data_IF_682166080600
#
_entry.id   IF_682166080600
#
_cell.length_a   1.000
_cell.length_b   1.000
_cell.length_c   1.000
_cell.angle_alpha   90.00
_cell.angle_beta   90.00
_cell.angle_gamma   90.00
#
_symmetry.space_group_name_H-M   'P 1'
#
loop_
_entity.id
_entity.type
_entity.pdbx_description
1 polymer ?
#
# COMPACT_ATOMS: atom_id res chain seq x y z
N UNK A 1 0.05 -37.63 10.16
CA UNK A 1 0.35 -36.14 9.61
C UNK A 1 -0.55 -35.36 9.77
N UNK A 2 -1.13 -34.22 10.20
CA UNK A 2 -2.52 -33.58 9.50
C UNK A 2 -1.71 -32.63 8.89
N UNK A 3 -3.01 -32.01 7.88
CA UNK A 3 -2.73 -30.93 7.27
C UNK A 3 -3.29 -29.72 7.55
N UNK A 4 -2.43 -28.44 7.68
CA UNK A 4 -2.72 -27.88 8.56
C UNK A 4 -2.56 -26.39 7.90
N UNK A 5 -3.27 -25.01 7.81
CA UNK A 5 -3.38 -23.88 7.21
C UNK A 5 -2.99 -22.97 8.05
N UNK A 6 -2.45 -22.00 7.42
CA UNK A 6 -1.75 -20.93 8.03
C UNK A 6 -1.32 -19.63 6.84
N UNK A 7 -0.66 -18.93 7.56
CA UNK A 7 -0.22 -17.40 6.80
C UNK A 7 1.15 -17.45 6.69
N UNK A 8 2.02 -17.02 5.58
CA UNK A 8 3.91 -17.46 5.58
C UNK A 8 3.58 -15.73 6.14
N UNK A 9 4.44 -15.72 7.32
CA UNK A 9 4.34 -14.64 7.71
C UNK A 9 6.28 -13.82 8.26
N UNK A 10 7.09 -14.96 7.62
CA UNK A 10 8.15 -14.56 7.31
C UNK A 10 9.14 -15.27 6.39
N UNK A 11 9.37 -14.93 5.52
CA UNK A 11 10.68 -15.64 4.52
C UNK A 11 12.32 -15.32 4.67
N UNK A 12 12.74 -16.30 5.37
CA UNK A 12 14.58 -16.50 5.69
C UNK A 12 15.38 -17.78 5.14
N UNK A 13 15.93 -17.04 4.09
CA UNK A 13 17.26 -18.64 3.45
C UNK A 13 16.54 -19.80 3.45
N UNK A 14 15.74 -19.47 2.55
CA UNK A 14 15.24 -21.02 2.08
C UNK A 14 13.84 -20.99 2.69
N UNK A 15 13.72 -20.91 4.35
CA UNK A 15 12.59 -21.33 5.08
C UNK A 15 11.21 -20.18 5.15
N UNK A 16 10.19 -20.45 5.42
CA UNK A 16 9.21 -20.21 5.54
C UNK A 16 8.71 -20.40 6.69
N UNK A 17 8.36 -19.17 7.59
CA UNK A 17 7.38 -18.84 8.95
C UNK A 17 6.02 -19.25 8.63
N UNK A 18 5.56 -20.34 8.76
CA UNK A 18 3.96 -19.56 8.81
C UNK A 18 3.15 -19.85 10.29
N UNK A 19 2.58 -18.74 10.13
CA UNK A 19 1.23 -19.11 11.51
C UNK A 19 0.64 -19.31 11.38
N UNK A 20 -0.40 -20.54 12.07
CA UNK A 20 -1.78 -20.69 11.91
C UNK A 20 -2.89 -19.77 12.94
N UNK A 21 -4.04 -20.12 12.58
CA UNK A 21 -4.82 -19.58 13.25
C UNK A 21 -4.73 -19.20 14.76
N UNK A 22 -4.10 -20.01 15.66
CA UNK A 22 -3.55 -20.19 16.99
C UNK A 22 -2.44 -19.51 17.72
N UNK A 23 -1.86 -18.51 16.38
CA UNK A 23 -0.45 -18.05 16.74
C UNK A 23 0.34 -18.54 16.89
N UNK A 24 0.33 -20.32 16.14
CA UNK A 24 1.33 -20.81 16.62
C UNK A 24 2.14 -21.08 15.18
N UNK A 25 3.66 -20.67 15.22
CA UNK A 25 4.70 -20.24 13.89
C UNK A 25 5.16 -21.49 14.07
N UNK A 26 5.41 -22.00 12.59
CA UNK A 26 6.36 -23.59 12.12
C UNK A 26 7.13 -23.08 11.46
N UNK A 27 8.06 -23.64 11.33
CA UNK A 27 9.22 -23.43 10.56
C UNK A 27 8.70 -24.27 9.02
N UNK A 28 9.51 -24.02 8.03
CA UNK A 28 8.95 -24.98 6.27
C UNK A 28 9.50 -24.50 5.62
N UNK A 29 10.03 -25.94 4.91
CA UNK A 29 10.77 -25.79 3.42
C UNK A 29 9.73 -25.69 2.42
N UNK A 30 9.80 -25.23 1.45
CA UNK A 30 9.17 -24.90 0.41
C UNK A 30 9.50 -26.33 -0.30
N UNK A 31 8.60 -27.02 -1.42
CA UNK A 31 8.86 -28.23 -1.73
C UNK A 31 9.12 -27.99 -3.43
N UNK A 32 10.32 -28.74 -3.93
CA UNK A 32 10.78 -28.58 -5.18
C UNK A 32 10.15 -28.12 -6.61
N UNK A 33 8.80 -28.92 -6.45
CA UNK A 33 7.90 -28.54 -7.09
C UNK A 33 7.44 -27.02 -7.79
N UNK A 34 7.21 -26.38 -6.56
CA UNK A 34 7.36 -24.35 -6.58
C UNK A 34 8.27 -23.64 -7.43
N UNK A 35 9.58 -24.56 -7.54
CA UNK A 35 10.85 -23.97 -8.48
C UNK A 35 10.88 -24.25 -10.03
N UNK A 36 10.00 -25.49 -9.89
CA UNK A 36 9.73 -26.56 -11.58
C UNK A 36 8.75 -25.79 -11.89
N UNK A 37 7.00 -25.08 -11.35
CA UNK A 37 6.25 -24.13 -11.62
C UNK A 37 6.52 -23.00 -12.10
N UNK A 38 7.70 -22.29 -11.71
CA UNK A 38 7.89 -20.87 -11.59
C UNK A 38 7.28 -20.27 -10.20
N UNK A 39 6.59 -20.55 -9.43
CA UNK A 39 6.05 -20.26 -8.38
C UNK A 39 7.01 -19.98 -7.45
N UNK A 40 6.87 -19.05 -6.64
CA UNK A 40 8.06 -18.40 -5.60
C UNK A 40 6.79 -18.05 -4.04
N UNK A 41 7.09 -18.53 -2.55
CA UNK A 41 6.20 -18.30 -2.03
C UNK A 41 6.73 -16.93 -1.62
N UNK A 42 5.59 -15.88 -1.36
CA UNK A 42 5.92 -14.92 -0.48
C UNK A 42 5.31 -14.51 0.85
N UNK A 43 5.91 -13.81 1.68
CA UNK A 43 5.37 -13.35 2.50
C UNK A 43 3.49 -12.60 2.80
N UNK A 44 2.65 -13.15 3.54
CA UNK A 44 1.35 -13.00 3.20
C UNK A 44 0.69 -14.29 2.46
N UNK A 45 1.19 -15.01 1.67
CA UNK A 45 0.18 -16.07 1.25
C UNK A 45 -0.13 -16.79 2.08
N UNK A 46 -1.25 -17.33 2.11
CA UNK A 46 -2.26 -18.72 2.79
C UNK A 46 -1.72 -19.65 2.06
N UNK A 47 -1.33 -20.43 3.08
CA UNK A 47 -0.74 -22.17 2.56
C UNK A 47 -1.54 -22.95 3.30
N UNK A 48 -1.35 -24.22 2.42
CA UNK A 48 -1.12 -25.68 3.07
C UNK A 48 -0.35 -26.14 3.72
N UNK A 49 0.26 -26.52 4.71
CA UNK A 49 1.39 -27.36 4.91
C UNK A 49 1.30 -28.21 5.91
N UNK A 50 2.26 -29.24 6.29
CA UNK A 50 2.10 -30.26 6.97
C UNK A 50 3.76 -30.39 8.34
N UNK A 51 3.32 -30.46 9.21
CA UNK A 51 5.08 -29.99 10.18
C UNK A 51 3.99 -30.98 11.40
N UNK A 52 5.27 -31.88 11.68
CA UNK A 52 5.05 -32.79 13.09
C UNK A 52 5.57 -32.13 14.61
N UNK A 53 6.37 -31.28 14.26
CA UNK A 53 6.79 -30.39 15.64
C UNK A 53 7.12 -28.75 14.94
N UNK A 54 7.54 -27.62 15.47
CA UNK A 54 7.68 -26.60 15.13
C UNK A 54 9.29 -26.25 14.06
N UNK A 55 9.90 -26.62 13.98
CA UNK A 55 11.24 -26.80 13.45
C UNK A 55 10.94 -27.34 11.91
N UNK A 56 10.36 -28.58 11.96
CA UNK A 56 10.66 -29.54 10.47
C UNK A 56 9.65 -29.50 9.91
N UNK A 57 8.74 -28.36 8.88
CA UNK A 57 7.40 -28.44 8.15
C UNK A 57 7.76 -28.41 6.66
N UNK A 58 6.93 -28.56 5.81
CA UNK A 58 6.98 -28.53 4.94
C UNK A 58 5.66 -28.05 4.05
N UNK A 59 5.98 -27.02 3.03
CA UNK A 59 4.97 -26.39 2.64
C UNK A 59 4.48 -26.84 1.48
N UNK A 60 3.29 -27.08 1.56
CA UNK A 60 2.46 -28.44 0.54
C UNK A 60 1.62 -27.16 -0.71
N UNK A 61 0.96 -26.00 -0.81
CA UNK A 61 -0.03 -25.74 -1.55
C UNK A 61 -0.11 -24.12 -0.90
N UNK A 62 -0.03 -23.17 -2.21
CA UNK A 62 -0.02 -21.74 -1.88
C UNK A 62 -1.47 -21.50 -2.41
N UNK A 63 -2.31 -20.88 -1.89
CA UNK A 63 -3.79 -20.75 -2.33
C UNK A 63 -3.99 -19.42 -3.30
N UNK A 64 -4.82 -19.43 -3.16
CA UNK A 64 -4.99 -18.16 -4.41
C UNK A 64 -4.85 -16.60 -4.10
N UNK A 65 -4.48 -16.12 -4.50
CA UNK A 65 -3.69 -14.85 -4.06
C UNK A 65 -4.51 -14.06 -4.76
N UNK A 66 -5.31 -13.06 -3.45
CA UNK A 66 -6.11 -11.79 -3.90
C UNK A 66 -5.41 -10.74 -4.70
N UNK A 67 -3.77 -10.23 -4.33
CA UNK A 67 -3.31 -9.17 -5.42
C UNK A 67 -1.55 -9.34 -5.15
N UNK A 68 -0.66 -9.27 -5.49
CA UNK A 68 0.73 -9.33 -5.31
C UNK A 68 1.57 -8.27 -5.23
N UNK A 69 2.43 -7.38 -4.58
CA UNK A 69 3.39 -6.61 -4.54
C UNK A 69 4.73 -6.90 -5.36
N UNK A 70 5.43 -6.73 -5.86
CA UNK A 70 6.48 -6.88 -6.80
C UNK A 70 7.54 -6.32 -5.27
N UNK A 71 7.43 -5.17 -5.06
CA UNK A 71 8.48 -4.80 -3.99
C UNK A 71 7.50 -3.52 -3.03
N UNK A 72 7.98 -3.92 -1.95
CA UNK A 72 8.58 -5.43 -1.38
C UNK A 72 7.20 -6.69 -2.04
N UNK A 73 8.23 -7.94 -2.15
CA UNK A 73 7.70 -8.36 -2.51
C UNK A 73 6.87 -9.44 -1.20
N UNK A 74 5.32 -9.28 -1.69
CA UNK A 74 4.58 -9.95 -0.40
C UNK A 74 2.92 -9.77 -1.47
N UNK A 75 2.46 -10.76 -0.41
CA UNK A 75 0.89 -10.90 -1.52
C UNK A 75 -0.59 -10.48 -0.04
N UNK A 76 -1.48 -10.70 -1.03
CA UNK A 76 -2.57 -10.69 -0.15
C UNK A 76 -2.88 -9.62 0.79
N UNK A 77 -2.69 -8.81 0.87
CA UNK A 77 -2.28 -7.19 1.08
C UNK A 77 -3.99 -6.22 1.37
N UNK A 78 -4.39 -6.46 2.45
CA UNK A 78 -5.44 -5.29 2.25
C UNK A 78 -5.41 -4.00 2.47
N UNK A 79 -4.78 -3.41 2.49
CA UNK A 79 -4.71 -2.01 3.13
C UNK A 79 -3.55 -1.47 2.44
N UNK A 80 -3.30 -0.66 2.01
CA UNK A 80 -1.93 0.86 2.18
C UNK A 80 -2.28 1.94 2.35
N UNK A 81 -1.54 2.07 3.77
CA UNK A 81 -1.14 3.46 4.21
C UNK A 81 -0.44 4.71 3.23
N UNK A 82 -0.78 5.30 2.48
CA UNK A 82 -0.17 6.33 2.45
C UNK A 82 0.22 7.18 3.11
N UNK A 83 1.78 7.56 3.72
CA UNK A 83 2.02 8.43 4.64
C UNK A 83 2.84 9.48 3.81
N UNK A 84 2.26 10.93 3.97
CA UNK A 84 2.88 12.05 2.93
C UNK A 84 2.71 13.55 4.10
N UNK A 85 3.83 13.69 3.96
CA UNK A 85 4.12 15.08 4.76
C UNK A 85 3.58 16.49 3.99
N UNK A 86 3.18 17.21 4.47
CA UNK A 86 2.46 18.28 4.36
C UNK A 86 3.93 19.36 3.65
N UNK A 87 4.84 19.42 4.62
CA UNK A 87 6.01 20.33 4.57
C UNK A 87 7.13 19.39 4.06
N UNK A 88 8.19 18.75 4.93
CA UNK A 88 9.23 18.14 4.36
C UNK A 88 9.44 16.90 4.44
N UNK A 89 9.21 16.37 3.30
CA UNK A 89 9.20 16.42 1.85
C UNK A 89 7.23 17.83 2.04
N UNK A 90 7.70 18.20 0.77
CA UNK A 90 6.80 18.91 0.43
C UNK A 90 4.94 18.23 -0.11
N UNK A 91 4.53 18.75 0.35
CA UNK A 91 3.11 17.71 -0.32
C UNK A 91 2.63 17.26 -1.74
N UNK A 92 2.54 16.47 -2.82
CA UNK A 92 2.34 16.49 -4.31
C UNK A 92 1.39 15.93 -4.36
N UNK A 93 0.15 16.01 -5.02
CA UNK A 93 -0.73 15.41 -5.71
C UNK A 93 -0.51 14.12 -6.54
N UNK A 94 0.26 14.86 -7.19
CA UNK A 94 0.93 14.16 -8.59
C UNK A 94 1.53 12.21 -8.02
N UNK A 95 2.52 12.63 -6.60
CA UNK A 95 2.58 11.89 -6.44
C UNK A 95 2.00 10.46 -4.83
N UNK A 96 1.12 11.61 -4.59
CA UNK A 96 0.35 11.06 -4.18
C UNK A 96 -0.97 9.79 -4.62
N UNK A 97 -1.44 10.45 -5.89
CA UNK A 97 -2.13 9.40 -7.28
C UNK A 97 -1.37 8.65 -7.79
N UNK A 98 0.10 8.42 -7.65
CA UNK A 98 0.94 7.66 -8.33
C UNK A 98 0.91 6.18 -7.48
N UNK A 99 0.66 6.62 -5.94
CA UNK A 99 0.71 5.75 -4.63
C UNK A 99 -1.29 5.16 -4.94
N UNK A 100 -2.05 5.78 -5.26
CA UNK A 100 -3.29 5.54 -5.40
C UNK A 100 -3.31 4.43 -6.68
N UNK A 101 -2.78 4.81 -7.98
CA UNK A 101 -2.49 4.35 -9.29
C UNK A 101 -2.06 2.84 -8.78
N UNK A 102 -1.25 2.62 -8.21
CA UNK A 102 -0.92 1.39 -7.31
C UNK A 102 -1.49 0.24 -6.77
N UNK A 103 -2.08 1.20 -5.74
CA UNK A 103 -3.21 -0.01 -4.60
C UNK A 103 -4.59 -0.21 -5.42
N UNK A 104 -5.21 0.91 -6.38
CA UNK A 104 -6.31 0.65 -6.91
C UNK A 104 -5.82 -1.02 -8.40
N UNK A 105 -4.62 -0.97 -8.99
CA UNK A 105 -4.32 -1.60 -9.29
C UNK A 105 -4.37 -3.08 -9.00
N UNK A 106 -3.42 -2.85 -8.01
CA UNK A 106 -3.22 -4.21 -7.22
C UNK A 106 -4.95 -4.48 -6.13
N UNK A 107 -5.98 -3.47 -6.31
CA UNK A 107 -7.27 -4.00 -5.50
C UNK A 107 -6.89 -4.04 -3.87
N UNK A 108 -5.99 -2.72 -3.67
CA UNK A 108 -5.77 -2.70 -1.78
C UNK A 108 -6.52 -1.83 -1.68
N UNK A 109 -6.99 -1.57 -0.36
CA UNK A 109 -7.85 0.01 -0.10
C UNK A 109 -7.00 0.83 0.10
N UNK A 110 -6.81 1.96 -0.24
CA UNK A 110 -5.58 3.16 0.35
C UNK A 110 -6.43 3.78 1.76
N UNK A 111 -5.35 4.31 2.66
CA UNK A 111 -5.93 5.55 3.53
C UNK A 111 -4.59 6.15 3.00
N UNK A 112 -5.17 7.64 3.21
CA UNK A 112 -4.66 8.64 2.79
C UNK A 112 -3.95 9.15 4.44
N UNK A 113 -2.99 9.35 5.07
CA UNK A 113 -2.67 9.53 5.83
C UNK A 113 -1.44 11.21 6.00
N UNK A 114 -2.02 12.12 6.43
CA UNK A 114 -0.66 13.51 6.10
C UNK A 114 -0.59 13.70 7.91
N UNK A 115 0.75 13.88 7.40
CA UNK A 115 1.99 14.04 8.33
C UNK A 115 2.56 15.34 8.70
N UNK A 116 3.02 15.43 10.13
CA UNK A 116 3.71 17.38 10.12
C UNK A 116 2.54 18.33 9.77
N UNK A 117 1.33 18.14 10.27
CA UNK A 117 0.43 19.36 10.34
C UNK A 117 1.02 20.63 11.25
N UNK A 118 1.28 20.25 12.47
CA UNK A 118 2.41 21.11 13.41
C UNK A 118 2.90 22.29 12.29
N UNK A 119 3.42 21.77 11.66
CA UNK A 119 4.74 22.73 11.31
C UNK A 119 4.32 23.26 9.62
N UNK A 120 3.07 22.99 9.64
CA UNK A 120 2.05 23.93 8.65
C UNK A 120 1.86 25.59 9.03
N UNK A 121 2.30 25.89 8.00
CA UNK A 121 1.29 27.49 7.93
C UNK A 121 -0.20 27.68 8.13
N UNK A 122 -0.89 28.62 8.00
CA UNK A 122 -2.78 28.18 7.45
C UNK A 122 -3.11 27.88 6.33
N UNK A 123 -2.05 28.96 5.22
CA UNK A 123 -2.49 28.59 3.91
C UNK A 123 -2.01 27.34 3.43
N UNK A 124 -1.31 27.06 3.83
CA UNK A 124 -0.92 24.70 3.66
C UNK A 124 -2.21 24.47 3.87
N UNK A 125 -2.20 24.84 5.62
CA UNK A 125 -3.30 23.77 5.93
C UNK A 125 -4.80 23.97 5.54
N UNK A 126 -5.20 25.44 4.86
CA UNK A 126 -6.21 25.28 4.23
C UNK A 126 -6.02 24.37 2.79
N UNK A 127 -4.73 24.45 2.05
CA UNK A 127 -4.76 23.22 0.84
C UNK A 127 -4.94 22.46 0.95
N UNK A 128 -4.75 21.83 2.11
CA UNK A 128 -4.57 20.05 2.52
C UNK A 128 -6.35 19.97 2.99
N UNK A 129 -7.35 21.16 3.60
CA UNK A 129 -8.63 20.99 3.64
C UNK A 129 -9.53 20.50 2.21
N UNK A 130 -8.76 21.49 1.07
CA UNK A 130 -9.33 20.96 -0.11
C UNK A 130 -9.35 19.64 -0.54
N UNK A 131 -7.69 19.35 -0.25
CA UNK A 131 -7.73 18.03 -1.20
C UNK A 131 -8.51 17.12 -0.46
N UNK A 132 -8.57 17.10 1.43
CA UNK A 132 -9.25 16.50 1.63
C UNK A 132 -10.74 16.16 0.99
N UNK A 133 -11.07 16.87 1.47
CA UNK A 133 -12.58 17.14 0.77
C UNK A 133 -12.97 16.14 -0.64
N UNK A 134 -11.92 16.61 -1.55
CA UNK A 134 -11.67 16.20 -2.97
C UNK A 134 -11.42 14.79 -3.06
N UNK A 135 -10.38 14.07 -2.52
CA UNK A 135 -9.92 12.63 -2.26
C UNK A 135 -11.45 11.95 -1.29
N UNK A 136 -12.31 12.36 -0.63
CA UNK A 136 -12.78 11.98 0.26
C UNK A 136 -14.37 12.07 -0.52
N UNK A 137 -14.50 12.86 -1.46
CA UNK A 137 -15.57 12.61 -2.11
C UNK A 137 -15.53 11.77 -3.25
N UNK A 138 -14.34 10.95 -3.89
CA UNK A 138 -14.14 10.47 -4.19
C UNK A 138 -13.83 8.73 -3.72
N UNK A 139 -14.07 8.91 -2.07
CA UNK A 139 -14.16 7.49 -1.40
C UNK A 139 -12.98 6.99 -1.00
N UNK A 140 -11.85 7.98 -0.66
CA UNK A 140 -10.55 7.65 0.18
C UNK A 140 -10.78 8.16 1.37
N UNK A 141 -10.35 7.46 2.54
CA UNK A 141 -10.38 8.03 3.64
C UNK A 141 -9.03 8.52 3.86
N UNK A 142 -8.90 9.93 4.10
CA UNK A 142 -8.27 11.39 3.99
C UNK A 142 -7.96 11.46 5.88
N UNK A 143 -6.95 11.11 6.32
CA UNK A 143 -7.17 11.55 7.75
C UNK A 143 -5.74 12.94 7.91
N UNK A 144 -5.88 13.26 8.56
CA UNK A 144 -5.72 14.68 9.03
C UNK A 144 -5.54 14.38 10.61
N UNK A 145 -4.60 14.80 11.68
CA UNK A 145 -4.92 14.35 12.73
C UNK A 145 -3.86 16.16 13.89
N UNK A 146 -4.62 17.16 14.01
CA UNK A 146 -4.24 18.38 14.61
C UNK A 146 -3.32 18.07 15.80
N UNK A 147 -2.48 17.77 16.27
CA UNK A 147 -1.74 17.61 17.49
C UNK A 147 -2.16 18.86 18.51
N UNK A 148 -2.11 20.01 18.08
CA UNK A 148 -2.52 20.81 18.98
C UNK A 148 -3.89 21.35 19.47
N UNK A 149 -4.86 20.25 18.79
CA UNK A 149 -6.61 19.89 19.01
C UNK A 149 -6.46 18.67 19.70
N UNK A 150 -5.89 17.63 20.08
CA UNK A 150 -5.57 16.33 20.78
C UNK A 150 -5.01 16.71 21.98
N UNK A 151 -5.81 16.26 23.56
CA UNK A 151 -4.71 16.02 24.42
C UNK A 151 -4.14 14.89 24.51
N UNK A 152 -3.83 13.71 24.00
CA UNK A 152 -3.34 12.50 23.56
C UNK A 152 -3.12 12.41 22.43
N UNK A 153 -2.03 12.88 21.31
CA UNK A 153 -2.05 12.03 19.87
C UNK A 153 -1.71 10.67 19.92
N UNK A 154 -1.29 9.97 20.73
CA UNK A 154 -1.02 9.08 20.58
C UNK A 154 -2.39 8.02 20.68
N UNK A 155 -3.29 8.27 21.72
CA UNK A 155 -4.61 7.48 21.41
C UNK A 155 -5.36 7.66 20.68
N UNK A 156 -5.70 8.92 19.75
CA UNK A 156 -6.27 10.00 18.86
C UNK A 156 -5.61 9.00 17.67
N UNK A 157 -4.66 8.77 17.55
CA UNK A 157 -3.78 7.86 16.44
C UNK A 157 -4.27 6.50 16.44
N UNK A 158 -4.03 6.08 17.53
CA UNK A 158 -4.40 4.37 17.57
C UNK A 158 -6.12 4.61 17.61
N UNK A 159 -6.96 4.76 18.27
CA UNK A 159 -8.53 4.73 17.91
C UNK A 159 -8.73 5.20 16.43
N UNK A 160 -8.07 6.08 16.06
CA UNK A 160 -8.28 6.11 14.43
C UNK A 160 -8.04 5.23 13.31
N UNK A 161 -6.81 4.51 13.82
CA UNK A 161 -6.67 3.04 13.61
C UNK A 161 -6.92 1.67 13.30
N UNK A 162 -7.49 1.72 14.62
CA UNK A 162 -7.74 0.21 15.22
C UNK A 162 -8.92 -0.01 14.08
N UNK A 163 -10.37 0.20 13.62
CA UNK A 163 -11.37 0.01 13.56
C UNK A 163 -11.01 -0.82 11.56
N UNK A 164 -10.07 -0.05 11.40
CA UNK A 164 -9.42 -0.23 9.91
C UNK A 164 -8.12 -1.37 9.96
N UNK A 165 -7.56 -1.94 10.91
CA UNK A 165 -6.35 -2.65 11.06
C UNK A 165 -7.09 -3.84 11.17
N UNK A 166 -8.43 -4.06 12.23
CA UNK A 166 -8.56 -5.12 12.58
C UNK A 166 -8.82 -6.42 11.64
N UNK A 167 -8.00 -7.94 11.91
CA UNK A 167 -7.59 -8.46 10.88
C UNK A 167 -7.46 -8.34 9.52
N UNK A 168 -6.32 -7.03 8.98
CA UNK A 168 -6.26 -6.92 7.98
C UNK A 168 -4.39 -6.83 7.71
N UNK A 169 -3.90 -7.29 6.75
CA UNK A 169 -2.54 -7.01 6.47
C UNK A 169 -2.44 -5.86 6.01
N UNK A 170 -1.78 -4.95 6.52
CA UNK A 170 -1.46 -3.47 6.13
C UNK A 170 0.10 -3.24 5.69
N UNK A 171 0.19 -2.75 4.46
CA UNK A 171 1.71 -2.04 3.98
C UNK A 171 1.73 -0.49 4.31
N UNK A 172 2.53 0.27 4.67
CA UNK A 172 2.99 1.55 4.90
C UNK A 172 3.89 2.00 3.64
N UNK A 173 3.25 2.95 3.06
CA UNK A 173 4.01 3.29 1.52
C UNK A 173 4.19 5.14 1.68
N UNK A 174 4.96 5.75 1.22
CA UNK A 174 5.65 7.14 0.99
C UNK A 174 6.66 7.52 0.86
N UNK A 175 7.28 8.54 0.69
CA UNK A 175 8.49 9.16 1.03
C UNK A 175 9.50 8.98 1.85
N UNK A 176 10.39 9.01 1.77
CA UNK A 176 11.38 8.73 2.97
C UNK A 176 11.30 10.56 3.57
N UNK A 177 11.26 10.33 4.75
CA UNK A 177 11.06 11.45 5.93
C UNK A 177 9.44 12.01 5.75
N UNK A 178 8.87 11.22 5.05
CA UNK A 178 7.29 11.57 4.80
C UNK A 178 6.37 11.13 6.60
N UNK A 179 7.23 10.33 8.17
CA UNK A 179 7.11 10.25 9.06
C UNK A 179 6.47 8.78 9.61
N UNK A 180 6.70 7.99 8.22
CA UNK A 180 6.30 6.61 8.49
C UNK A 180 6.78 5.83 10.01
N UNK A 181 7.94 6.26 10.14
CA UNK A 181 8.35 5.44 11.54
C UNK A 181 8.14 6.30 12.81
N UNK A 182 7.27 7.13 12.79
CA UNK A 182 7.20 8.20 13.65
C UNK A 182 4.96 7.53 14.13
N UNK A 183 4.74 7.82 12.61
CA UNK A 183 3.74 7.25 12.66
C UNK A 183 3.15 5.43 12.97
N UNK A 184 4.05 4.65 12.49
CA UNK A 184 4.39 3.14 13.26
C UNK A 184 4.30 2.86 15.33
N UNK A 185 5.75 4.54 15.25
CA UNK A 185 5.94 4.21 16.81
C UNK A 185 4.48 5.06 17.76
N UNK A 186 4.25 5.68 16.90
CA UNK A 186 2.74 6.13 17.56
C UNK A 186 2.06 4.87 17.72
N UNK A 187 1.50 3.94 16.67
CA UNK A 187 0.72 2.74 16.52
C UNK A 187 0.72 1.51 17.66
N UNK A 188 2.42 1.62 17.61
CA UNK A 188 3.18 0.32 18.72
C UNK A 188 4.51 1.01 18.60
N UNK A 189 4.32 1.46 20.22
CA UNK A 189 6.10 2.47 20.84
C UNK A 189 6.94 1.16 20.76
N UNK A 190 6.68 -0.67 20.88
CA UNK A 190 7.50 -1.34 21.09
C UNK A 190 8.63 -1.61 19.91
N UNK A 191 7.90 -1.10 18.69
CA UNK A 191 8.87 -1.32 17.32
C UNK A 191 9.92 -0.18 18.13
N UNK A 192 10.10 1.10 18.79
CA UNK A 192 11.72 1.80 18.57
C UNK A 192 12.31 2.00 17.40
N UNK A 193 11.53 2.29 16.51
CA UNK A 193 11.99 3.21 15.20
C UNK A 193 12.31 4.21 15.06
N UNK A 194 14.48 4.38 14.33
CA UNK A 194 14.52 5.87 14.60
C UNK A 194 14.41 6.54 13.85
N UNK A 195 13.43 7.52 14.50
CA UNK A 195 12.78 8.94 13.21
C UNK A 195 13.65 9.77 12.78
N UNK A 196 14.01 9.86 11.77
CA UNK A 196 14.67 11.49 10.92
C UNK A 196 15.67 10.21 9.96
N UNK A 197 15.88 9.01 9.96
CA UNK A 197 17.08 8.54 9.13
C UNK A 197 16.26 7.44 8.22
N UNK A 198 16.70 7.71 6.49
CA UNK A 198 16.48 6.49 5.80
C UNK A 198 15.60 5.52 6.14
N UNK A 199 14.59 4.53 6.63
CA UNK A 199 14.13 3.33 6.83
C UNK A 199 15.36 2.50 7.01
N UNK A 200 16.04 2.27 7.83
CA UNK A 200 16.64 0.87 8.41
C UNK A 200 15.52 -0.07 9.36
N UNK A 201 15.40 -1.47 8.59
CA UNK A 201 14.11 -2.28 9.22
C UNK A 201 14.46 -1.89 10.24
N UNK A 202 13.59 -2.60 11.36
CA UNK A 202 13.86 -2.92 12.77
C UNK A 202 14.97 -3.52 13.51
N UNK A 203 15.83 -2.22 13.97
CA UNK A 203 16.49 -2.25 14.87
C UNK A 203 17.66 -3.93 15.38
N UNK A 204 17.44 -4.48 13.85
CA UNK A 204 18.48 -5.93 14.06
C UNK A 204 19.49 -6.06 13.24
N UNK A 205 20.98 -5.56 13.69
CA UNK A 205 22.02 -6.18 12.63
C UNK A 205 22.47 -5.52 12.02
N UNK A 206 23.29 -4.57 11.71
CA UNK A 206 24.40 -4.37 10.72
C UNK A 206 24.54 -4.74 9.54
N UNK A 207 23.76 -5.87 9.29
CA UNK A 207 24.24 -7.11 7.93
C UNK A 207 23.22 -7.74 8.32
N UNK A 208 21.70 -7.86 7.50
CA UNK A 208 20.79 -8.29 7.46
C UNK A 208 20.13 -8.10 6.07
N UNK A 209 20.37 -8.58 4.91
CA UNK A 209 19.40 -8.95 3.84
C UNK A 209 18.07 -8.23 3.81
N UNK A 210 17.47 -7.72 3.10
CA UNK A 210 16.55 -7.43 3.10
C UNK A 210 14.90 -7.93 3.36
N UNK A 211 14.53 -9.08 4.35
CA UNK A 211 13.86 -9.79 4.48
C UNK A 211 12.41 -8.86 5.20
N UNK A 212 11.30 -9.16 4.31
CA UNK A 212 9.70 -8.97 4.74
C UNK A 212 9.23 -10.07 5.57
N UNK A 213 8.77 -9.34 6.77
CA UNK A 213 8.24 -10.03 7.65
C UNK A 213 6.74 -8.96 8.13
N UNK A 214 5.53 -10.00 8.61
CA UNK A 214 4.61 -9.72 9.40
C UNK A 214 4.58 -9.50 10.55
N UNK A 215 4.58 -8.42 11.34
CA UNK A 215 4.48 -8.20 12.72
C UNK A 215 3.20 -7.94 12.91
N UNK A 216 2.35 -8.07 14.09
CA UNK A 216 0.86 -7.76 15.02
C UNK A 216 0.91 -6.39 15.28
N UNK A 217 0.01 -5.75 14.65
CA UNK A 217 -0.64 -3.76 14.52
C UNK A 217 -2.15 -4.06 14.54
N UNK A 218 -2.49 -3.51 15.91
CA UNK A 218 -3.76 -3.34 16.26
C UNK A 218 -5.09 -4.84 15.21
N UNK A 219 -4.49 -5.50 15.98
CA UNK A 219 -5.65 -6.79 15.90
C UNK A 219 -5.52 -7.14 14.55
N UNK A 220 -4.43 -6.96 13.34
CA UNK A 220 -4.35 -7.09 12.59
C UNK A 220 -2.66 -7.16 12.31
N UNK A 221 -2.26 -7.11 11.16
CA UNK A 221 -0.44 -7.50 11.11
C UNK A 221 -0.34 -6.79 9.72
N UNK A 222 0.93 -5.43 10.01
CA UNK A 222 1.88 -5.28 9.10
C UNK A 222 2.63 -5.85 8.29
N UNK A 223 3.70 -5.28 7.29
CA UNK A 223 4.90 -5.87 6.57
C UNK A 223 5.54 -4.80 6.79
N UNK A 224 7.02 -5.09 7.95
CA UNK A 224 8.46 -4.23 7.89
C UNK A 224 8.62 -4.83 6.72
N UNK A 225 8.88 -3.30 5.93
CA UNK A 225 9.67 -3.34 4.40
C UNK A 225 10.20 -2.06 4.89
N UNK A 226 11.51 -2.35 3.95
CA UNK A 226 12.30 -0.93 3.44
C UNK A 226 11.71 -0.17 2.22
N UNK A 227 11.11 1.01 2.82
CA UNK A 227 10.63 1.71 2.28
C UNK A 227 10.24 1.49 0.62
N UNK A 228 9.09 1.69 0.48
CA UNK A 228 8.13 1.91 -0.80
C UNK A 228 8.82 3.28 -1.39
N UNK A 229 9.83 3.12 -2.30
CA UNK A 229 10.39 4.27 -3.03
C UNK A 229 10.38 4.47 -4.64
N UNK A 230 9.76 3.22 -4.85
CA UNK A 230 10.28 3.26 -6.71
C UNK A 230 8.85 3.26 -7.38
N UNK A 231 7.83 3.81 -7.34
CA UNK A 231 6.61 3.59 -8.18
C UNK A 231 6.55 3.69 -9.75
N UNK A 232 6.87 2.03 -9.82
CA UNK A 232 7.16 1.67 -11.53
C UNK A 232 5.32 1.48 -11.86
N UNK A 233 5.11 1.59 -12.88
CA UNK A 233 3.34 1.13 -13.80
C UNK A 233 4.11 0.47 -15.11
N UNK A 234 4.74 -0.64 -14.61
CA UNK A 234 5.24 -1.62 -15.52
C UNK A 234 4.58 -2.67 -16.25
N UNK A 235 3.61 -2.67 -15.30
CA UNK A 235 2.54 -4.06 -14.99
C UNK A 235 1.02 -3.44 -15.88
N UNK A 236 0.96 -2.20 -15.30
CA UNK A 236 -0.22 -1.23 -16.42
C UNK A 236 -0.08 -0.89 -17.20
N UNK A 237 -1.88 -1.83 -17.99
CA UNK A 237 -1.58 -1.39 -19.82
C UNK A 237 -2.55 -0.02 -20.07
N UNK A 238 -2.05 0.94 -20.67
CA UNK A 238 -2.76 2.02 -20.89
C UNK A 238 -3.98 1.91 -20.62
N UNK A 239 -5.24 0.78 -21.65
CA UNK A 239 -6.38 0.87 -21.26
C UNK A 239 -6.89 0.69 -19.74
N UNK A 240 -6.27 -0.03 -19.13
CA UNK A 240 -6.30 -0.21 -17.68
C UNK A 240 -6.72 1.08 -16.47
N UNK A 241 -5.70 1.97 -16.99
CA UNK A 241 -4.85 3.38 -16.10
C UNK A 241 -6.35 3.83 -15.71
N UNK A 242 -7.30 4.66 -16.40
CA UNK A 242 -8.22 4.77 -15.80
C UNK A 242 -9.46 4.31 -14.84
N UNK A 243 -9.15 2.75 -15.04
CA UNK A 243 -9.45 2.15 -14.06
C UNK A 243 -9.47 2.21 -12.58
N UNK A 244 -8.13 2.62 -12.22
CA UNK A 244 -7.52 3.04 -10.91
C UNK A 244 -8.13 4.91 -10.99
N UNK A 245 -8.64 5.21 -11.26
CA UNK A 245 -8.91 6.44 -11.07
C UNK A 245 -10.48 6.48 -10.60
N UNK A 246 -11.32 6.08 -9.33
CA UNK A 246 -12.54 5.56 -9.35
C UNK A 246 -13.94 6.90 -9.76
N UNK A 247 -13.16 8.02 -9.88
CA UNK A 247 -14.54 9.38 -10.50
C UNK A 247 -14.63 9.40 -12.22
N UNK A 248 -13.36 8.42 -12.66
CA UNK A 248 -13.35 8.15 -13.77
C UNK A 248 -13.51 7.14 -14.18
N UNK A 249 -13.46 5.97 -13.77
CA UNK A 249 -14.21 4.58 -14.11
C UNK A 249 -15.76 4.22 -14.21
N UNK A 250 -16.44 5.30 -12.81
CA UNK A 250 -17.80 5.34 -12.94
C UNK A 250 -18.27 5.90 -13.86
N UNK A 251 -17.52 6.86 -14.35
CA UNK A 251 -18.15 7.59 -15.42
C UNK A 251 -17.49 7.17 -16.85
N UNK A 252 -17.07 6.31 -17.40
CA UNK A 252 -16.31 5.43 -18.55
C UNK A 252 -17.45 5.06 -19.43
N UNK A 253 -18.29 4.42 -19.27
CA UNK A 253 -19.24 4.12 -19.37
C UNK A 253 -20.80 5.63 -20.64
N UNK A 254 -20.31 6.86 -19.78
CA UNK A 254 -20.69 8.00 -20.81
C UNK A 254 -20.30 8.03 -21.62
N UNK A 255 -18.91 8.23 -22.01
CA UNK A 255 -18.40 8.15 -23.02
C UNK A 255 -18.46 7.64 -24.14
N UNK A 256 -18.42 8.76 -25.28
CA UNK A 256 -19.18 7.71 -26.76
C UNK A 256 -18.13 6.77 -27.40
N UNK A 257 -16.66 6.57 -26.96
CA UNK A 257 -16.25 5.89 -27.48
C UNK A 257 -15.74 4.73 -26.53
N UNK A 258 -15.81 3.49 -26.77
CA UNK A 258 -15.57 2.52 -26.11
C UNK A 258 -13.69 2.35 -26.21
N UNK A 259 -13.44 1.97 -24.66
CA UNK A 259 -11.24 2.41 -24.98
C UNK A 259 -11.07 3.51 -24.88
N UNK A 260 -12.19 4.64 -24.30
CA UNK A 260 -11.69 6.06 -24.26
C UNK A 260 -10.23 5.93 -23.22
N UNK A 261 -9.48 6.66 -23.81
CA UNK A 261 -8.23 7.34 -22.98
C UNK A 261 -8.37 8.82 -22.49
N UNK A 262 -9.80 9.17 -22.68
CA UNK A 262 -9.99 10.76 -22.17
C UNK A 262 -8.59 11.52 -22.39
N UNK A 263 -8.21 11.47 -23.23
CA UNK A 263 -6.94 12.40 -23.81
C UNK A 263 -7.21 13.36 -24.80
N UNK A 264 -7.55 12.58 -26.09
CA UNK A 264 -8.07 13.74 -27.49
C UNK A 264 -9.31 13.32 -27.79
N UNK A 265 -10.41 12.57 -27.41
CA UNK A 265 -11.19 12.21 -27.87
C UNK A 265 -12.51 13.20 -28.10
N UNK A 266 -13.23 13.36 -29.04
CA UNK A 266 -14.18 14.39 -29.32
C UNK A 266 -15.42 13.52 -28.09
N UNK A 267 -16.02 13.97 -27.61
CA UNK A 267 -17.14 13.98 -26.64
C UNK A 267 -17.29 12.92 -25.39
N UNK A 268 -16.42 13.27 -24.92
CA UNK A 268 -15.68 12.36 -23.53
C UNK A 268 -16.01 13.00 -22.79
N UNK A 269 -16.71 12.10 -21.66
CA UNK A 269 -17.73 12.72 -20.06
C UNK A 269 -16.53 12.64 -19.29
N UNK A 270 -15.31 12.23 -19.48
CA UNK A 270 -14.17 12.56 -18.05
C UNK A 270 -14.13 14.23 -18.79
N UNK A 271 -13.70 14.32 -20.11
CA UNK A 271 -13.11 16.10 -20.32
C UNK A 271 -14.20 17.00 -19.91
N UNK A 272 -15.74 16.29 -20.29
CA UNK A 272 -16.80 17.41 -19.55
C UNK A 272 -16.96 17.55 -18.22
N UNK A 273 -16.86 16.29 -17.24
CA UNK A 273 -16.62 16.40 -15.77
C UNK A 273 -15.66 17.07 -15.46
N UNK A 274 -14.66 17.48 -15.83
CA UNK A 274 -13.51 17.98 -15.86
C UNK A 274 -13.79 19.97 -15.85
N UNK A 275 -14.57 20.08 -17.27
CA UNK A 275 -14.76 21.67 -17.67
C UNK A 275 -16.03 21.89 -16.80
N UNK A 276 -16.57 20.88 -16.25
CA UNK A 276 -18.08 21.72 -14.99
C UNK A 276 -17.86 21.35 -13.54
N UNK A 277 -15.95 21.22 -13.28
CA UNK A 277 -15.83 20.71 -12.08
C UNK A 277 -16.10 19.56 -11.62
N UNK A 278 -16.34 18.56 -11.88
CA UNK A 278 -17.17 17.65 -11.23
C UNK A 278 -16.12 16.45 -11.34
N UNK A 279 -14.90 16.60 -12.57
CA UNK A 279 -13.78 15.72 -11.46
C UNK A 279 -12.41 17.01 -11.27
N UNK A 280 -11.84 16.71 -10.42
CA UNK A 280 -10.77 17.83 -10.38
C UNK A 280 -9.89 17.74 -11.45
N UNK A 281 -9.34 19.19 -11.60
CA UNK A 281 -8.32 19.08 -12.71
C UNK A 281 -7.08 18.75 -12.52
N UNK A 282 -6.77 18.68 -11.28
CA UNK A 282 -5.32 18.16 -10.83
C UNK A 282 -5.31 17.03 -10.95
N UNK A 283 -6.59 16.15 -10.51
CA UNK A 283 -6.38 14.24 -11.20
C UNK A 283 -6.43 14.34 -12.19
N UNK A 284 -6.76 14.90 -13.78
CA UNK A 284 -7.14 14.59 -14.55
C UNK A 284 -5.78 14.73 -15.36
N UNK A 285 -4.90 16.26 -14.89
CA UNK A 285 -3.90 16.04 -15.43
C UNK A 285 -2.96 15.26 -14.34
N UNK A 286 -2.74 14.59 -13.58
CA UNK A 286 -2.01 13.79 -13.06
C UNK A 286 -2.12 12.38 -13.66
N UNK A 287 -3.56 11.91 -14.12
CA UNK A 287 -3.78 10.96 -14.75
C UNK A 287 -3.16 10.92 -16.08
N UNK A 288 -3.06 12.30 -16.94
CA UNK A 288 -2.53 12.06 -18.44
C UNK A 288 -1.22 12.38 -18.26
N UNK A 289 -0.30 12.68 -17.05
CA UNK A 289 1.10 12.80 -16.97
C UNK A 289 1.25 11.08 -16.78
N UNK A 290 0.26 10.20 -16.01
CA UNK A 290 0.70 9.12 -15.49
C UNK A 290 0.44 7.94 -16.89
N UNK A 291 -0.67 8.56 -17.67
CA UNK A 291 -0.70 7.79 -19.07
C UNK A 291 0.09 8.00 -19.80
N UNK A 292 1.17 9.56 -20.08
CA UNK A 292 1.81 9.74 -21.28
C UNK A 292 3.55 8.36 -20.55
N UNK A 293 3.47 8.47 -19.27
CA UNK A 293 4.80 7.56 -19.02
C UNK A 293 4.82 6.10 -19.20
N UNK A 294 3.11 6.04 -19.39
CA UNK A 294 2.65 4.38 -19.77
C UNK A 294 3.20 4.33 -21.18
N UNK A 295 2.62 5.04 -21.96
CA UNK A 295 2.58 5.34 -23.99
C UNK A 295 4.07 5.27 -23.64
N UNK A 296 4.88 5.88 -23.22
CA UNK A 296 6.49 5.94 -23.86
C UNK A 296 7.35 5.37 -22.90
N UNK A 297 6.71 3.88 -22.32
CA UNK A 297 7.16 2.80 -21.87
C UNK A 297 7.86 2.16 -22.97
N UNK A 298 9.45 1.76 -23.01
CA UNK A 298 9.90 0.89 -24.23
C UNK A 298 9.31 -0.32 -23.72
N UNK A 299 8.96 -0.91 -25.00
CA UNK A 299 8.51 -2.71 -24.61
C UNK A 299 9.96 -3.33 -24.02
N UNK A 300 9.66 -3.83 -23.29
CA UNK A 300 10.27 -5.04 -22.42
C UNK A 300 10.34 -6.37 -23.84
N UNK A 301 11.72 -6.41 -24.00
CA UNK A 301 11.97 -7.96 -25.24
C UNK A 301 12.28 -9.17 -23.94
#
# INVERSE_FOLDING_TARGET
>A
MFLQEGQITKALSGFYYITDEHNVTYQTRGRGVFRLDGITPLVGDHVVFKSDNLDEGTLLEIKPRKNQLVRPAISNVDIGVIVTSIVNPVFSTQLLDRFLVMLEYQHIEPIIYISKLDMADDETKNKIVKYKEIYEAIGYPFITINVDEVENLKDEIVDTFESYFEHKLVVFMGQSGAGKSTLLNYLNPAFDLKTGETSKSLGRGRHTTRHVELLPLLGGRFADTPGFSALKFEDIEVAELSSCFPEMWNRKNECRFRGCLHQNEPNCAIKKGVENDEISTFRYENYLQILKEIQERKPKY
#
